data_IF_484576128140
#
_entry.id   IF_484576128140
#
_cell.length_a   1.000
_cell.length_b   1.000
_cell.length_c   1.000
_cell.angle_alpha   90.00
_cell.angle_beta   90.00
_cell.angle_gamma   90.00
#
_symmetry.space_group_name_H-M   'P 1'
#
loop_
_entity.id
_entity.type
_entity.pdbx_description
1 polymer ?
#
# COMPACT_ATOMS: atom_id res chain seq x y z
N UNK A 1 1.15 -21.52 -34.19
CA UNK A 1 -0.06 -21.21 -33.09
C UNK A 1 0.12 -20.06 -32.36
N UNK A 2 -0.26 -19.43 -32.30
CA UNK A 2 -0.15 -18.27 -31.00
C UNK A 2 -0.46 -18.74 -30.01
N UNK A 3 0.39 -18.33 -28.67
CA UNK A 3 0.34 -18.35 -27.05
C UNK A 3 -0.89 -17.17 -26.82
N UNK A 4 -1.61 -18.24 -25.93
CA UNK A 4 -2.51 -17.90 -24.94
C UNK A 4 -1.94 -16.35 -24.08
N UNK A 5 -3.14 -15.27 -24.38
CA UNK A 5 -3.43 -14.49 -23.83
C UNK A 5 -2.71 -14.11 -22.33
N UNK A 6 -1.69 -12.84 -22.68
CA UNK A 6 -1.90 -12.44 -21.04
C UNK A 6 -2.10 -11.32 -21.39
N UNK A 7 -2.85 -10.89 -20.52
CA UNK A 7 -4.19 -9.15 -20.20
C UNK A 7 -2.97 -8.43 -20.66
N UNK A 8 -2.99 -7.13 -21.46
CA UNK A 8 -1.96 -6.32 -21.32
C UNK A 8 -2.69 -5.90 -20.09
N UNK A 9 -1.55 -5.90 -19.16
CA UNK A 9 -1.46 -5.00 -17.83
C UNK A 9 -1.66 -3.51 -18.35
N UNK A 10 -2.60 -3.07 -17.74
CA UNK A 10 -2.62 -1.08 -17.59
C UNK A 10 -1.28 -0.36 -17.41
N UNK A 11 -0.59 0.05 -17.71
CA UNK A 11 0.82 0.75 -17.80
C UNK A 11 0.64 1.83 -16.59
N UNK A 12 -0.87 2.68 -16.34
CA UNK A 12 -0.76 3.49 -15.76
C UNK A 12 -0.65 3.26 -14.26
N UNK A 13 -1.04 2.15 -14.03
CA UNK A 13 -1.06 2.30 -12.48
C UNK A 13 0.55 1.74 -11.72
N UNK A 14 1.55 1.36 -12.28
CA UNK A 14 2.47 0.32 -12.18
C UNK A 14 3.82 1.62 -11.50
N UNK A 15 4.26 1.05 -10.26
CA UNK A 15 5.15 2.15 -9.45
C UNK A 15 6.44 1.30 -9.99
N UNK A 16 7.51 1.92 -9.43
CA UNK A 16 8.91 1.52 -9.63
C UNK A 16 9.88 1.59 -8.19
N UNK A 17 10.49 0.65 -7.89
CA UNK A 17 11.16 1.06 -6.93
C UNK A 17 12.78 0.59 -7.59
N UNK A 18 13.77 1.26 -6.51
CA UNK A 18 15.16 0.33 -7.14
C UNK A 18 15.79 0.04 -5.97
N UNK A 19 16.79 -1.30 -6.05
CA UNK A 19 17.24 -1.57 -5.09
C UNK A 19 18.81 -2.01 -5.52
N UNK A 20 19.61 -1.32 -4.86
CA UNK A 20 20.70 -1.96 -4.90
C UNK A 20 21.03 -3.35 -3.67
N UNK A 21 21.87 -4.32 -4.13
CA UNK A 21 22.28 -5.35 -3.72
C UNK A 21 23.52 -5.74 -3.94
N UNK A 22 24.72 -4.67 -4.47
CA UNK A 22 25.77 -5.80 -4.82
C UNK A 22 25.72 -5.72 -6.14
N UNK A 23 26.39 -7.22 -6.98
CA UNK A 23 26.04 -7.15 -8.46
C UNK A 23 24.95 -7.27 -8.86
N UNK A 24 24.51 -6.73 -9.87
CA UNK A 24 23.52 -6.70 -10.33
C UNK A 24 22.36 -7.69 -10.91
N UNK A 25 23.57 -8.73 -11.40
CA UNK A 25 23.15 -9.79 -12.29
C UNK A 25 22.65 -10.93 -10.94
N UNK A 26 22.91 -11.10 -9.88
CA UNK A 26 22.15 -11.89 -8.94
C UNK A 26 21.22 -11.53 -8.11
N UNK A 27 21.03 -9.93 -8.01
CA UNK A 27 20.21 -9.41 -7.41
C UNK A 27 18.49 -9.23 -8.87
N UNK A 28 18.81 -9.23 -9.69
CA UNK A 28 18.04 -9.54 -10.85
C UNK A 28 17.41 -10.66 -10.70
N UNK A 29 17.92 -11.37 -10.54
CA UNK A 29 17.73 -13.06 -10.57
C UNK A 29 16.69 -13.15 -9.11
N UNK A 30 16.86 -12.86 -8.63
CA UNK A 30 16.66 -12.91 -7.11
C UNK A 30 14.97 -12.09 -7.00
N UNK A 31 15.46 -10.92 -7.46
CA UNK A 31 14.12 -9.87 -7.57
C UNK A 31 13.10 -10.47 -8.61
N UNK A 32 13.55 -10.55 -9.68
CA UNK A 32 12.59 -11.75 -10.65
C UNK A 32 11.62 -12.74 -10.33
N UNK A 33 12.37 -13.51 -9.55
CA UNK A 33 11.39 -14.23 -8.50
C UNK A 33 10.84 -14.14 -8.09
N UNK A 34 10.18 -12.77 -7.42
CA UNK A 34 9.43 -12.89 -6.18
C UNK A 34 8.00 -12.51 -7.23
N UNK A 35 7.11 -13.53 -6.90
CA UNK A 35 5.91 -13.78 -7.45
C UNK A 35 5.04 -11.85 -7.69
N UNK A 36 4.47 -11.92 -8.77
CA UNK A 36 3.89 -10.35 -8.93
C UNK A 36 4.60 -9.09 -9.28
N UNK A 37 5.93 -9.41 -9.24
CA UNK A 37 6.55 -8.64 -9.82
C UNK A 37 6.32 -8.26 -12.19
N UNK A 38 6.28 -7.56 -12.13
CA UNK A 38 5.95 -7.05 -13.72
C UNK A 38 6.91 -7.42 -14.46
N UNK A 39 8.34 -6.21 -14.17
CA UNK A 39 9.27 -6.07 -14.64
C UNK A 39 10.55 -5.73 -13.95
N UNK A 40 12.00 -6.19 -14.12
CA UNK A 40 13.21 -6.15 -13.78
C UNK A 40 13.69 -5.45 -14.80
N UNK A 41 14.59 -4.42 -14.24
CA UNK A 41 16.06 -3.80 -15.58
C UNK A 41 17.24 -3.40 -14.36
N UNK A 42 18.11 -3.73 -14.84
CA UNK A 42 19.53 -3.24 -14.17
C UNK A 42 20.14 -2.07 -14.81
N UNK A 43 20.54 -1.19 -13.90
CA UNK A 43 21.37 0.36 -14.22
C UNK A 43 21.68 0.38 -12.84
N UNK A 44 22.45 1.98 -12.95
CA UNK A 44 23.08 2.83 -12.08
C UNK A 44 22.35 3.67 -11.39
N UNK A 45 22.54 4.16 -10.44
CA UNK A 45 21.38 5.13 -9.43
C UNK A 45 22.32 5.50 -7.94
N UNK A 46 22.14 7.16 -7.79
CA UNK A 46 22.57 7.25 -6.34
C UNK A 46 24.03 7.95 -6.79
N UNK A 47 24.35 8.18 -7.55
CA UNK A 47 25.76 8.82 -7.81
C UNK A 47 25.22 10.21 -7.94
N UNK A 48 25.94 11.24 -8.22
CA UNK A 48 25.96 12.66 -8.49
C UNK A 48 25.66 12.82 -10.36
N UNK A 49 26.62 11.86 -11.01
CA UNK A 49 26.50 11.94 -12.48
C UNK A 49 24.99 11.98 -13.34
N UNK A 50 24.79 12.88 -13.98
CA UNK A 50 23.11 12.16 -14.51
C UNK A 50 23.11 11.69 -15.15
N UNK A 51 24.01 11.08 -16.06
CA UNK A 51 24.03 9.66 -16.91
C UNK A 51 25.35 9.42 -16.88
N UNK A 52 25.69 7.79 -16.81
CA UNK A 52 26.82 6.60 -16.74
C UNK A 52 26.46 5.36 -17.43
N UNK A 53 27.30 5.07 -17.90
CA UNK A 53 27.87 3.93 -18.51
C UNK A 53 28.47 2.84 -17.44
N UNK A 54 28.67 1.64 -17.55
CA UNK A 54 29.22 0.24 -16.83
C UNK A 54 31.41 1.01 -16.81
N UNK A 55 31.79 1.47 -17.59
CA UNK A 55 32.84 2.20 -17.44
C UNK A 55 33.36 3.36 -16.80
N UNK A 56 32.10 3.87 -16.93
CA UNK A 56 32.42 5.21 -15.83
C UNK A 56 31.67 5.12 -14.69
N UNK A 57 30.87 3.96 -14.36
CA UNK A 57 31.38 3.46 -12.57
C UNK A 57 32.47 3.36 -12.35
N UNK A 58 33.07 2.08 -12.52
CA UNK A 58 34.38 1.68 -12.85
C UNK A 58 35.34 2.35 -12.80
N UNK A 59 35.30 3.55 -13.60
CA UNK A 59 36.04 5.28 -13.34
C UNK A 59 36.00 5.70 -12.16
N UNK A 60 35.08 6.01 -12.01
CA UNK A 60 34.64 6.63 -10.55
C UNK A 60 35.28 5.94 -9.75
N UNK A 61 35.14 4.54 -9.19
CA UNK A 61 35.75 4.08 -8.29
C UNK A 61 36.90 4.37 -8.06
N UNK A 62 37.89 3.49 -9.25
CA UNK A 62 38.97 4.03 -8.89
C UNK A 62 39.60 5.26 -8.66
N UNK A 63 39.25 7.01 -9.24
CA UNK A 63 39.40 7.67 -8.77
C UNK A 63 39.25 7.58 -7.59
N UNK A 64 37.73 7.15 -6.55
CA UNK A 64 38.02 7.67 -4.92
C UNK A 64 38.54 6.73 -4.70
N UNK A 65 39.18 5.56 -4.79
CA UNK A 65 40.04 5.25 -4.09
C UNK A 65 41.12 5.27 -4.47
N UNK A 66 42.19 6.11 -5.46
CA UNK A 66 42.81 7.17 -5.44
C UNK A 66 43.25 7.98 -4.21
N UNK A 67 41.72 8.79 -4.12
CA UNK A 67 41.61 10.07 -3.12
C UNK A 67 41.43 10.94 -4.29
N UNK A 68 41.28 10.19 -5.60
CA UNK A 68 41.58 11.56 -6.68
C UNK A 68 39.90 12.20 -6.76
N UNK A 69 38.78 11.83 -6.68
CA UNK A 69 37.10 12.25 -6.40
C UNK A 69 36.91 12.06 -5.32
N UNK A 70 36.01 13.38 -4.83
CA UNK A 70 34.80 13.41 -3.87
C UNK A 70 33.43 12.87 -4.83
N UNK A 71 33.41 12.59 -5.86
CA UNK A 71 32.48 12.63 -6.20
C UNK A 71 31.40 11.35 -5.51
N UNK A 72 29.94 11.27 -5.73
CA UNK A 72 29.23 9.93 -4.99
C UNK A 72 29.29 9.36 -6.36
N UNK A 73 29.99 8.28 -6.58
CA UNK A 73 28.94 7.19 -7.44
C UNK A 73 27.91 6.37 -7.57
N UNK A 74 27.56 5.82 -8.77
CA UNK A 74 26.52 4.91 -8.70
C UNK A 74 26.58 3.89 -8.14
N UNK A 75 25.40 2.89 -7.41
CA UNK A 75 25.33 1.92 -7.10
C UNK A 75 24.57 0.79 -8.32
N UNK A 76 25.38 -0.28 -8.39
CA UNK A 76 24.61 -0.93 -9.93
C UNK A 76 23.29 -1.31 -8.63
N UNK A 77 22.08 -1.36 -9.45
CA UNK A 77 20.52 -1.24 -8.49
C UNK A 77 19.84 -2.39 -9.83
N UNK A 78 18.30 -2.82 -9.75
CA UNK A 78 17.80 -3.03 -9.74
C UNK A 78 16.66 -2.18 -9.84
N UNK A 79 16.09 -1.78 -10.82
CA UNK A 79 14.73 -1.36 -10.85
C UNK A 79 14.01 -2.56 -10.99
N UNK A 80 12.65 -2.14 -10.04
CA UNK A 80 11.69 -3.18 -10.15
C UNK A 80 10.40 -2.65 -9.79
N UNK A 81 9.36 -3.02 -11.13
CA UNK A 81 8.22 -2.54 -11.61
C UNK A 81 6.87 -3.66 -11.21
N UNK A 82 6.07 -2.78 -10.00
CA UNK A 82 5.29 -3.81 -9.73
C UNK A 82 3.80 -3.22 -9.74
N UNK A 83 2.74 -3.90 -9.59
CA UNK A 83 1.17 -3.34 -9.54
C UNK A 83 0.97 -3.86 -7.83
N UNK A 84 0.84 -2.34 -7.42
CA UNK A 84 0.67 -2.14 -5.78
C UNK A 84 -0.83 -2.62 -5.50
N UNK A 85 -1.86 -2.72 -6.58
CA UNK A 85 -2.88 -3.85 -6.36
C UNK A 85 -2.84 -5.19 -6.48
N UNK A 86 -1.46 -5.91 -6.55
CA UNK A 86 -1.20 -7.26 -6.84
C UNK A 86 -0.02 -7.69 -5.91
N UNK A 87 0.91 -6.92 -5.83
CA UNK A 87 1.92 -7.14 -4.76
C UNK A 87 2.60 -6.17 -3.77
N UNK A 88 2.56 -5.65 -2.72
CA UNK A 88 2.33 -5.51 -1.62
C UNK A 88 3.98 -5.44 -1.33
N UNK A 89 4.64 -3.99 -1.59
CA UNK A 89 5.89 -3.90 -1.13
C UNK A 89 6.86 -4.00 0.33
N UNK A 90 5.96 -4.36 0.88
CA UNK A 90 6.88 -4.87 2.21
C UNK A 90 6.98 -6.33 1.53
N UNK A 91 6.47 -7.11 0.94
CA UNK A 91 7.09 -8.48 0.00
C UNK A 91 8.40 -8.75 -0.88
N UNK A 92 8.33 -7.19 -1.51
CA UNK A 92 9.53 -6.74 -2.14
C UNK A 92 10.76 -6.70 -1.39
N UNK A 93 10.27 -5.52 -0.17
CA UNK A 93 11.52 -5.48 1.00
C UNK A 93 11.67 -6.65 1.63
N UNK A 94 11.06 -7.50 1.69
CA UNK A 94 11.73 -8.90 2.22
C UNK A 94 12.49 -9.45 1.62
N UNK A 95 11.83 -9.56 0.21
CA UNK A 95 13.02 -10.47 -0.42
C UNK A 95 14.58 -9.54 -0.70
N UNK A 96 14.22 -8.66 -0.48
CA UNK A 96 15.67 -7.02 -0.86
C UNK A 96 16.51 -7.61 0.90
N UNK A 97 15.98 -7.66 1.97
CA UNK A 97 16.56 -7.54 2.67
C UNK A 97 17.29 -9.23 3.18
N UNK A 98 16.41 -10.65 2.84
CA UNK A 98 16.68 -11.43 3.15
C UNK A 98 17.82 -11.93 1.91
N UNK A 99 18.02 -11.63 0.93
CA UNK A 99 18.82 -11.90 -0.55
C UNK A 99 20.13 -11.56 -0.82
N UNK A 100 20.74 -10.68 0.12
CA UNK A 100 22.08 -9.75 0.32
C UNK A 100 22.31 -9.45 1.86
N UNK A 101 23.57 -8.83 2.22
CA UNK A 101 24.15 -8.71 3.95
C UNK A 101 23.81 -7.29 3.71
N UNK A 102 22.87 -6.71 4.30
CA UNK A 102 22.75 -5.32 4.46
C UNK A 102 23.94 -4.41 5.58
N UNK A 103 24.55 -5.33 6.44
CA UNK A 103 25.45 -4.68 7.37
C UNK A 103 26.78 -4.86 6.77
N UNK A 104 27.00 -5.13 5.69
CA UNK A 104 28.59 -4.89 4.71
C UNK A 104 28.41 -3.69 4.02
N UNK A 105 29.48 -2.66 4.12
CA UNK A 105 29.71 -1.39 4.35
C UNK A 105 30.41 -1.80 2.79
N UNK A 106 30.03 -0.64 2.03
CA UNK A 106 30.71 -0.64 0.41
C UNK A 106 30.86 -2.19 -0.28
N UNK A 107 30.14 -3.00 -0.39
CA UNK A 107 30.26 -4.18 -1.28
C UNK A 107 29.24 -4.87 -0.51
N UNK A 108 29.25 -6.10 -1.22
CA UNK A 108 28.97 -7.56 -1.00
C UNK A 108 29.63 -8.84 -1.87
N UNK A 109 29.37 -8.83 -0.46
CA UNK A 109 30.66 -11.00 -1.01
C UNK A 109 31.81 -10.21 -1.16
N UNK A 110 32.33 -10.78 -2.13
CA UNK A 110 33.62 -10.80 -2.89
C UNK A 110 33.85 -9.31 -3.89
N UNK A 111 32.32 -8.53 -4.18
CA UNK A 111 32.14 -7.31 -5.06
C UNK A 111 32.43 -6.56 -4.47
N UNK A 112 33.95 -5.71 -3.89
CA UNK A 112 34.28 -4.43 -3.02
C UNK A 112 34.40 -3.53 -3.72
N UNK A 113 33.50 -2.19 -3.11
CA UNK A 113 33.47 -1.29 -3.91
C UNK A 113 32.45 -0.31 -3.68
N UNK A 114 32.04 1.28 -3.68
CA UNK A 114 30.97 1.77 -3.25
C UNK A 114 29.87 1.70 -4.32
N UNK A 115 30.05 1.26 -5.49
CA UNK A 115 29.53 0.71 -6.79
C UNK A 115 28.89 -0.43 -6.06
N UNK A 116 28.87 -1.50 -5.25
CA UNK A 116 28.08 -2.54 -4.82
C UNK A 116 27.65 -2.13 -3.54
N UNK A 117 27.28 -0.72 -2.97
CA UNK A 117 26.94 -1.01 -1.86
C UNK A 117 25.04 -1.57 -1.70
N UNK A 118 25.02 -1.70 -0.62
CA UNK A 118 23.04 -1.72 -0.39
C UNK A 118 22.43 -0.66 -0.43
N UNK A 119 21.29 -0.55 -1.42
CA UNK A 119 20.34 0.81 -1.32
C UNK A 119 19.16 0.50 -1.65
N UNK A 120 18.12 1.22 -1.30
CA UNK A 120 16.99 1.27 -1.47
C UNK A 120 16.35 2.73 -2.02
N UNK A 121 16.64 3.14 -3.40
CA UNK A 121 16.16 4.48 -3.79
C UNK A 121 14.17 4.34 -4.52
N UNK A 122 13.84 5.38 -3.62
CA UNK A 122 12.47 5.54 -3.50
C UNK A 122 11.76 6.39 -4.40
N UNK A 123 10.59 6.44 -4.99
CA UNK A 123 9.89 7.11 -5.83
C UNK A 123 9.09 8.04 -5.47
N UNK A 124 8.17 7.29 -3.97
CA UNK A 124 7.14 8.28 -3.20
C UNK A 124 7.73 8.17 -1.64
N UNK A 125 7.02 8.77 -0.98
CA UNK A 125 7.08 9.48 0.47
C UNK A 125 6.77 7.97 1.35
N UNK A 126 5.59 7.35 0.50
CA UNK A 126 5.15 5.76 1.26
C UNK A 126 6.28 4.69 1.11
N UNK A 127 6.73 4.81 0.16
CA UNK A 127 7.96 4.08 -0.29
C UNK A 127 8.86 4.08 1.03
N UNK A 128 9.19 5.63 0.93
CA UNK A 128 10.51 5.27 2.15
C UNK A 128 10.12 4.96 3.48
N UNK A 129 8.86 5.45 3.70
CA UNK A 129 8.15 5.44 5.14
C UNK A 129 8.46 3.54 5.42
N UNK A 130 7.89 2.86 4.82
CA UNK A 130 8.41 1.30 4.42
C UNK A 130 9.26 1.12 4.53
N UNK A 131 10.05 1.24 4.00
CA UNK A 131 11.45 1.12 3.29
C UNK A 131 12.17 1.07 5.01
N UNK A 132 12.05 2.25 5.66
CA UNK A 132 12.08 2.31 6.98
C UNK A 132 11.73 1.86 8.00
N UNK A 133 10.67 1.55 7.81
CA UNK A 133 9.90 0.46 8.75
C UNK A 133 10.79 -1.12 9.20
N UNK A 134 10.84 -1.24 7.51
CA UNK A 134 11.20 -2.70 7.50
C UNK A 134 12.76 -2.68 7.53
N UNK A 135 13.23 -1.96 7.68
CA UNK A 135 14.92 -1.85 8.16
C UNK A 135 15.09 -1.75 9.65
N UNK A 136 13.96 -1.12 10.43
CA UNK A 136 14.07 -0.67 12.03
C UNK A 136 13.65 -2.45 12.34
N UNK A 137 12.78 -3.10 11.50
CA UNK A 137 12.58 -4.57 12.00
C UNK A 137 13.43 -5.66 11.83
N UNK A 138 14.09 -5.48 11.10
CA UNK A 138 14.87 -6.42 10.08
C UNK A 138 16.25 -6.71 10.97
N UNK A 139 16.66 -4.97 11.43
CA UNK A 139 17.43 -4.82 12.46
C UNK A 139 17.98 -5.67 13.64
N UNK A 140 16.21 -5.46 14.35
CA UNK A 140 16.08 -6.31 15.44
C UNK A 140 16.89 -8.14 15.45
N UNK A 141 15.83 -8.58 14.18
CA UNK A 141 16.54 -9.94 14.17
C UNK A 141 17.84 -10.07 13.82
N UNK A 142 18.90 -8.85 12.64
CA UNK A 142 20.31 -9.02 12.79
C UNK A 142 20.80 -9.24 13.70
N UNK A 143 20.61 -8.15 14.88
CA UNK A 143 20.87 -7.98 15.55
C UNK A 143 20.93 -9.13 16.72
N UNK A 144 20.31 -9.25 17.02
CA UNK A 144 19.81 -10.99 17.59
C UNK A 144 20.38 -12.32 17.16
N UNK A 145 20.75 -12.39 15.54
CA UNK A 145 21.96 -13.05 15.01
C UNK A 145 23.46 -12.75 15.11
N UNK A 146 23.85 -11.49 16.01
CA UNK A 146 24.85 -11.56 16.26
C UNK A 146 26.09 -10.46 14.69
N UNK A 147 24.72 -10.32 14.04
CA UNK A 147 25.25 -9.19 12.96
C UNK A 147 25.05 -7.69 13.02
N UNK A 148 25.99 -6.91 12.60
CA UNK A 148 26.45 -5.45 12.39
C UNK A 148 24.90 -4.78 12.30
N UNK A 149 25.21 -3.25 12.40
CA UNK A 149 23.80 -2.44 11.92
C UNK A 149 24.07 -2.05 10.32
N UNK A 150 22.26 -2.33 9.74
CA UNK A 150 22.43 -1.77 8.43
C UNK A 150 23.26 -0.90 8.26
N UNK A 151 23.50 -0.68 7.48
CA UNK A 151 24.46 0.16 6.26
C UNK A 151 23.83 0.57 5.05
N UNK A 152 22.71 -0.29 4.84
CA UNK A 152 21.93 -0.06 3.49
C UNK A 152 21.11 1.51 3.64
N UNK A 153 21.69 2.62 2.68
CA UNK A 153 20.97 3.52 2.48
C UNK A 153 19.51 3.72 1.97
N UNK A 154 19.00 4.73 2.26
CA UNK A 154 17.06 4.61 1.67
C UNK A 154 17.40 6.22 1.68
N UNK A 155 17.02 6.77 0.24
CA UNK A 155 17.42 8.18 -0.44
C UNK A 155 16.34 7.72 -1.46
N UNK A 156 16.22 9.35 -1.46
CA UNK A 156 15.56 9.51 -3.34
C UNK A 156 15.78 9.08 -4.17
N UNK A 157 15.11 8.72 -5.20
CA UNK A 157 15.69 8.66 -6.64
C UNK A 157 16.17 9.89 -7.03
N UNK A 158 17.32 10.20 -7.38
CA UNK A 158 17.67 10.97 -8.13
C UNK A 158 18.17 10.90 -9.86
N UNK A 159 18.98 10.40 -10.02
CA UNK A 159 19.19 9.65 -11.06
C UNK A 159 19.25 7.87 -11.51
N UNK A 160 18.78 7.62 -12.70
CA UNK A 160 18.69 5.88 -13.06
C UNK A 160 19.30 6.09 -15.05
N UNK A 161 20.63 5.36 -14.56
CA UNK A 161 20.95 5.09 -16.08
C UNK A 161 20.71 3.62 -15.92
N UNK A 162 20.05 3.16 -17.14
CA UNK A 162 19.58 1.40 -18.22
C UNK A 162 21.62 1.28 -18.25
N UNK A 163 21.76 0.13 -17.45
CA UNK A 163 22.46 -0.28 -17.95
C UNK A 163 22.71 -1.26 -19.25
N UNK A 164 24.02 -1.55 -20.16
CA UNK A 164 23.90 -1.57 -21.36
C UNK A 164 23.31 -2.97 -21.91
N UNK A 165 22.91 -3.89 -22.46
CA UNK A 165 22.00 -4.71 -22.93
C UNK A 165 22.72 -6.38 -22.78
N UNK A 166 24.22 -6.16 -22.36
CA UNK A 166 25.03 -7.29 -22.08
C UNK A 166 24.62 -7.79 -20.22
N UNK A 167 24.35 -6.61 -19.82
CA UNK A 167 24.07 -6.46 -18.44
C UNK A 167 22.68 -6.78 -18.23
N UNK A 168 21.56 -6.71 -19.03
CA UNK A 168 20.10 -7.47 -19.13
C UNK A 168 20.20 -8.84 -18.88
N UNK A 169 19.50 -9.46 -17.90
CA UNK A 169 18.94 -10.95 -17.95
C UNK A 169 20.67 -11.41 -18.31
N UNK A 170 21.55 -11.16 -16.98
CA UNK A 170 22.70 -11.82 -17.26
C UNK A 170 22.86 -12.91 -17.31
N UNK A 171 21.95 -13.55 -16.11
CA UNK A 171 21.94 -14.68 -15.79
C UNK A 171 21.35 -15.92 -16.50
N UNK A 172 20.10 -15.39 -16.99
CA UNK A 172 19.48 -15.87 -18.53
C UNK A 172 20.05 -16.37 -19.82
N UNK A 173 20.95 -15.45 -20.18
CA UNK A 173 21.83 -15.43 -20.82
C UNK A 173 22.73 -16.28 -20.45
N UNK A 174 23.34 -16.06 -19.60
CA UNK A 174 24.92 -17.25 -18.70
C UNK A 174 23.88 -18.25 -17.91
N UNK A 175 23.53 -18.99 -17.58
CA UNK A 175 22.98 -19.32 -16.18
C UNK A 175 24.14 -19.85 -15.35
N UNK A 176 25.41 -20.32 -15.64
CA UNK A 176 26.56 -20.45 -14.67
C UNK A 176 27.41 -19.28 -14.64
N UNK A 177 26.61 -18.43 -15.09
CA UNK A 177 27.52 -16.84 -14.28
C UNK A 177 27.47 -16.58 -13.06
N UNK A 178 28.34 -15.45 -12.96
CA UNK A 178 28.82 -15.23 -11.55
C UNK A 178 27.88 -14.45 -10.77
N UNK A 179 27.47 -15.19 -9.44
CA UNK A 179 26.52 -14.62 -8.51
C UNK A 179 26.71 -14.64 -7.40
N UNK A 180 27.09 -13.76 -6.91
CA UNK A 180 27.93 -13.47 -5.45
C UNK A 180 26.77 -13.58 -4.22
N UNK A 181 25.78 -13.28 -4.24
CA UNK A 181 24.81 -12.77 -3.34
C UNK A 181 24.30 -14.22 -2.42
N UNK A 182 25.02 -14.53 -1.05
CA UNK A 182 24.88 -14.79 -0.03
C UNK A 182 23.70 -15.35 0.67
N UNK A 183 23.34 -13.57 1.12
CA UNK A 183 22.73 -13.23 2.11
C UNK A 183 23.15 -13.11 3.42
N UNK A 184 22.59 -12.71 4.82
CA UNK A 184 22.89 -13.20 5.65
C UNK A 184 22.68 -14.61 6.48
N UNK A 185 21.79 -15.31 6.05
CA UNK A 185 20.91 -16.58 5.88
C UNK A 185 19.50 -15.96 7.44
N UNK A 186 19.19 -14.64 7.85
CA UNK A 186 18.93 -14.42 8.68
C UNK A 186 17.13 -13.98 8.11
N UNK A 187 15.99 -14.57 8.77
CA UNK A 187 14.59 -14.18 8.21
C UNK A 187 14.43 -13.18 8.73
N UNK A 188 13.15 -12.25 7.74
CA UNK A 188 12.60 -11.21 8.20
C UNK A 188 11.35 -11.41 9.05
N UNK A 189 10.73 -12.33 9.12
CA UNK A 189 9.96 -12.72 9.96
C UNK A 189 10.71 -13.08 11.43
N UNK A 190 9.82 -12.95 12.36
CA UNK A 190 10.57 -12.84 14.04
C UNK A 190 10.29 -14.06 14.14
N UNK A 191 11.33 -15.29 14.61
CA UNK A 191 11.27 -16.02 15.67
C UNK A 191 10.23 -16.43 16.47
N UNK A 192 9.46 -17.11 16.61
CA UNK A 192 8.85 -17.91 17.39
C UNK A 192 8.51 -17.90 18.67
N UNK A 193 10.19 -17.34 19.48
CA UNK A 193 10.80 -17.63 20.67
C UNK A 193 10.97 -16.43 21.26
N UNK A 194 10.50 -15.38 21.05
CA UNK A 194 10.45 -14.06 21.83
C UNK A 194 8.95 -14.32 22.24
N UNK A 195 8.73 -13.52 23.76
CA UNK A 195 7.50 -13.57 24.51
C UNK A 195 6.17 -13.66 23.92
N UNK A 196 5.85 -14.96 23.78
CA UNK A 196 4.58 -15.24 22.75
C UNK A 196 3.63 -14.44 23.65
N UNK A 197 2.77 -13.05 22.86
CA UNK A 197 1.68 -13.43 23.16
C UNK A 197 0.52 -14.31 22.80
N UNK A 198 -0.33 -14.59 23.24
CA UNK A 198 -1.15 -15.98 23.07
C UNK A 198 -1.91 -15.53 22.04
N UNK A 199 -2.01 -15.67 20.77
CA UNK A 199 -3.27 -15.99 19.63
C UNK A 199 -4.72 -15.04 20.71
N UNK A 200 -5.32 -14.84 19.57
CA UNK A 200 -6.69 -14.12 19.77
C UNK A 200 -7.72 -15.86 20.14
N UNK A 201 -8.67 -15.81 20.95
CA UNK A 201 -9.26 -16.93 20.55
C UNK A 201 -10.37 -16.90 19.57
N UNK A 202 -10.39 -17.58 18.36
CA UNK A 202 -10.65 -17.40 17.08
C UNK A 202 -12.58 -17.56 17.16
N UNK A 203 -12.72 -18.17 18.11
CA UNK A 203 -14.45 -19.10 18.83
C UNK A 203 -15.00 -17.31 19.25
N UNK A 204 -14.24 -16.62 19.59
CA UNK A 204 -14.83 -15.05 20.06
C UNK A 204 -15.31 -14.04 19.47
N UNK A 205 -14.18 -14.45 17.89
CA UNK A 205 -14.42 -13.49 16.57
C UNK A 205 -15.73 -13.36 16.02
N UNK A 206 -15.95 -12.82 15.31
CA UNK A 206 -17.30 -12.93 14.00
C UNK A 206 -16.77 -13.80 13.02
N UNK A 207 -16.95 -14.86 12.72
CA UNK A 207 -16.76 -15.78 11.36
C UNK A 207 -17.45 -14.77 10.40
N UNK A 208 -18.33 -14.29 9.80
CA UNK A 208 -18.61 -13.67 8.60
C UNK A 208 -17.16 -12.79 8.15
N UNK A 209 -16.84 -11.59 8.50
CA UNK A 209 -15.77 -11.16 8.43
C UNK A 209 -15.35 -10.34 9.81
N UNK A 210 -14.15 -10.73 10.02
CA UNK A 210 -13.21 -9.98 10.86
C UNK A 210 -11.89 -9.28 10.39
N UNK A 211 -11.61 -7.92 11.31
CA UNK A 211 -10.03 -7.67 10.77
C UNK A 211 -9.44 -8.17 12.55
N UNK A 212 -8.47 -8.38 12.25
CA UNK A 212 -6.94 -8.44 13.32
C UNK A 212 -5.99 -7.60 12.67
N UNK A 213 -6.04 -6.54 14.08
CA UNK A 213 -5.28 -5.63 13.69
C UNK A 213 -3.37 -6.01 14.62
N UNK A 214 -2.64 -6.57 13.57
CA UNK A 214 -1.30 -7.12 14.80
C UNK A 214 0.17 -5.86 14.67
N UNK A 215 -0.04 -5.56 15.98
CA UNK A 215 0.79 -4.43 16.15
C UNK A 215 2.12 -4.81 16.92
N UNK A 216 3.03 -4.30 17.28
CA UNK A 216 4.46 -4.81 17.42
C UNK A 216 4.24 -3.65 18.69
N UNK A 217 5.27 -4.10 19.59
CA UNK A 217 5.95 -3.16 20.91
C UNK A 217 6.81 -2.13 19.91
N UNK A 218 6.50 -0.76 20.69
CA UNK A 218 7.57 0.41 19.87
C UNK A 218 7.39 0.41 18.48
N UNK A 219 6.20 0.42 18.38
CA UNK A 219 5.43 0.64 16.89
C UNK A 219 4.95 2.21 17.28
N UNK A 220 5.47 3.00 16.48
CA UNK A 220 4.96 4.74 15.94
C UNK A 220 4.28 4.50 15.01
N UNK A 221 3.82 3.89 13.92
CA UNK A 221 3.08 3.67 13.02
C UNK A 221 1.59 2.77 13.41
N UNK A 222 1.77 2.21 14.69
CA UNK A 222 0.64 1.72 14.87
C UNK A 222 0.20 2.26 15.86
N UNK A 223 0.91 3.91 16.42
CA UNK A 223 0.14 4.75 17.02
C UNK A 223 -0.44 5.43 16.63
N UNK A 224 -0.47 5.63 14.82
CA UNK A 224 -0.37 6.53 13.85
C UNK A 224 -1.62 5.71 13.55
N UNK A 225 -1.70 4.21 13.53
CA UNK A 225 -3.02 3.80 12.90
C UNK A 225 -4.31 4.01 13.84
N UNK A 226 -3.71 3.70 15.26
CA UNK A 226 -4.86 3.99 16.14
C UNK A 226 -5.60 5.32 16.26
N UNK A 227 -4.92 6.29 16.19
CA UNK A 227 -5.08 7.58 16.05
C UNK A 227 -5.77 8.36 15.21
N UNK A 228 -5.31 8.06 13.69
CA UNK A 228 -5.92 7.90 12.57
C UNK A 228 -7.49 7.24 11.96
N UNK A 229 -7.38 6.26 12.45
CA UNK A 229 -8.29 4.85 11.81
C UNK A 229 -9.11 4.05 13.10
N UNK A 230 -7.89 3.66 13.95
CA UNK A 230 -9.15 2.90 14.82
C UNK A 230 -9.94 3.50 15.76
N UNK A 231 -9.17 4.83 16.80
CA UNK A 231 -10.26 5.80 17.48
C UNK A 231 -11.34 6.44 16.99
N UNK A 232 -11.61 6.24 15.58
CA UNK A 232 -12.83 6.59 15.28
C UNK A 232 -13.67 5.53 14.34
N UNK A 233 -13.40 4.43 14.90
CA UNK A 233 -13.87 3.05 14.41
C UNK A 233 -15.25 2.91 13.95
N UNK A 234 -16.18 3.22 13.43
CA UNK A 234 -17.68 3.01 13.45
C UNK A 234 -18.16 1.65 11.98
N UNK A 235 -17.09 1.03 11.75
CA UNK A 235 -17.60 0.23 10.95
C UNK A 235 -18.13 -0.93 10.78
N UNK A 236 -19.03 -1.38 10.47
CA UNK A 236 -19.85 -2.72 10.23
C UNK A 236 -18.55 -4.10 10.85
N UNK A 237 -17.33 -3.87 10.49
CA UNK A 237 -16.92 -5.03 10.29
C UNK A 237 -15.72 -4.89 11.72
N UNK A 238 -15.69 -5.57 12.46
CA UNK A 238 -15.59 -5.53 13.82
C UNK A 238 -13.99 -5.77 13.85
N UNK A 239 -12.95 -5.14 14.77
CA UNK A 239 -11.31 -4.96 14.35
C UNK A 239 -11.50 -5.47 16.02
N UNK A 240 -10.09 -6.94 15.92
CA UNK A 240 -9.69 -6.62 17.70
C UNK A 240 -8.45 -6.71 17.41
N UNK A 241 -7.28 -6.37 18.47
CA UNK A 241 -5.88 -5.94 18.34
C UNK A 241 -5.45 -7.26 18.88
N UNK A 242 -4.08 -7.57 18.40
CA UNK A 242 -2.68 -8.19 19.08
C UNK A 242 -1.56 -7.66 18.46
N UNK A 243 -0.57 -8.32 19.74
CA UNK A 243 0.64 -8.44 19.43
C UNK A 243 1.54 -9.78 19.33
N UNK A 244 0.33 -10.89 19.09
CA UNK A 244 0.47 -12.07 18.84
C UNK A 244 1.08 -12.17 17.10
N UNK A 245 1.82 -13.33 16.51
CA UNK A 245 2.39 -12.92 15.67
C UNK A 245 1.80 -14.35 14.83
N UNK A 246 1.16 -15.18 15.75
CA UNK A 246 -0.30 -16.33 14.94
C UNK A 246 -1.67 -15.71 14.72
N UNK A 247 -1.93 -16.33 14.02
CA UNK A 247 -3.22 -16.04 13.52
C UNK A 247 -3.92 -16.26 14.67
N UNK A 248 -5.72 -16.36 15.11
CA UNK A 248 -6.18 -16.60 15.98
C UNK A 248 -6.65 -18.11 15.98
N UNK A 249 -6.65 -18.71 17.26
CA UNK A 249 -6.83 -19.93 17.32
C UNK A 249 -7.71 -20.54 16.66
N UNK A 250 -7.98 -21.28 15.99
CA UNK A 250 -8.39 -22.32 14.88
C UNK A 250 -8.48 -21.71 13.44
N UNK A 251 -7.56 -20.41 12.87
CA UNK A 251 -7.78 -19.86 12.03
C UNK A 251 -6.35 -19.73 11.42
N UNK A 252 -6.48 -19.84 10.33
CA UNK A 252 -5.43 -19.40 9.23
C UNK A 252 -5.19 -18.41 8.32
N UNK A 253 -3.88 -17.97 8.44
CA UNK A 253 -3.10 -16.70 7.85
C UNK A 253 -2.76 -17.75 6.20
N UNK A 254 -2.98 -16.51 5.25
CA UNK A 254 -2.57 -16.59 3.85
C UNK A 254 -0.50 -17.10 4.18
N UNK A 255 0.36 -16.34 4.90
CA UNK A 255 1.26 -16.36 4.95
C UNK A 255 1.95 -15.66 6.29
N UNK A 256 3.38 -15.18 6.12
CA UNK A 256 3.54 -14.68 7.67
C UNK A 256 3.47 -13.22 7.87
N UNK A 257 3.04 -13.05 9.03
CA UNK A 257 3.01 -11.64 9.20
C UNK A 257 4.61 -10.78 8.76
N UNK A 258 4.41 -9.56 7.76
CA UNK A 258 5.66 -9.17 7.33
C UNK A 258 5.42 -7.65 7.57
N UNK A 259 5.96 -6.70 8.97
CA UNK A 259 5.84 -5.73 9.10
C UNK A 259 5.22 -5.12 10.32
N UNK A 260 4.84 -3.89 10.31
CA UNK A 260 3.65 -3.52 11.86
C UNK A 260 3.39 -2.18 11.37
N UNK A 261 2.08 -1.57 11.66
CA UNK A 261 0.75 -2.61 12.08
C UNK A 261 0.84 -3.36 10.40
N UNK A 262 0.06 -4.58 10.81
CA UNK A 262 -0.80 -5.49 9.87
C UNK A 262 -1.98 -6.12 9.94
N UNK A 263 -2.72 -5.63 9.34
CA UNK A 263 -4.05 -5.68 9.42
C UNK A 263 -5.19 -6.56 8.10
N UNK A 264 -5.17 -7.92 9.06
CA UNK A 264 -5.74 -8.56 8.15
C UNK A 264 -7.49 -8.63 8.36
N UNK A 265 -7.78 -9.11 6.83
CA UNK A 265 -9.02 -9.31 6.85
C UNK A 265 -9.64 -10.82 7.35
N UNK A 266 -10.35 -11.47 7.76
CA UNK A 266 -10.78 -12.23 7.65
C UNK A 266 -11.46 -12.69 7.33
N UNK A 267 -12.49 -13.96 6.70
CA UNK A 267 -13.47 -14.85 6.10
C UNK A 267 -13.39 -16.10 7.13
N UNK A 268 -14.65 -16.94 7.42
CA UNK A 268 -14.70 -17.88 7.66
C UNK A 268 -13.40 -18.77 8.37
N UNK A 269 -12.74 -17.72 8.98
CA UNK A 269 -11.13 -18.33 9.85
C UNK A 269 -10.39 -18.34 8.80
N UNK A 270 -10.29 -17.86 7.86
CA UNK A 270 -9.61 -17.90 6.66
C UNK A 270 -8.87 -16.09 6.46
N UNK A 271 -7.88 -16.15 5.97
CA UNK A 271 -7.46 -14.61 5.83
C UNK A 271 -8.08 -14.37 4.45
N UNK A 272 -8.65 -13.33 3.57
CA UNK A 272 -8.96 -13.08 2.79
C UNK A 272 -8.04 -12.38 1.64
N UNK A 273 -7.65 -11.38 2.67
CA UNK A 273 -6.73 -10.04 2.11
C UNK A 273 -6.12 -9.33 3.50
N UNK A 274 -4.85 -8.47 3.10
CA UNK A 274 -4.19 -7.54 4.54
C UNK A 274 -3.91 -6.72 3.74
N UNK A 275 -3.81 -5.75 4.40
CA UNK A 275 -2.50 -4.35 4.67
C UNK A 275 -1.93 -4.13 5.15
N UNK A 276 -0.56 -4.32 4.91
CA UNK A 276 0.59 -4.45 5.73
C UNK A 276 1.54 -2.92 6.35
N UNK A 277 2.05 -2.61 6.51
CA UNK A 277 2.57 -0.90 7.19
C UNK A 277 1.29 -0.06 7.20
N UNK A 278 1.58 0.82 7.43
CA UNK A 278 1.05 2.39 7.51
C UNK A 278 1.66 3.44 7.43
N UNK A 279 1.76 4.24 6.18
CA UNK A 279 2.43 5.30 5.92
C UNK A 279 1.55 6.73 6.32
N UNK A 280 0.43 6.70 7.43
CA UNK A 280 0.20 7.94 7.46
C UNK A 280 -1.32 8.41 7.37
N UNK A 281 -1.43 7.36 5.83
CA UNK A 281 -2.73 7.80 5.47
C UNK A 281 -3.81 7.13 5.02
N UNK A 282 -5.31 7.46 6.15
CA UNK A 282 -5.99 6.92 6.23
C UNK A 282 -7.01 6.87 5.11
N UNK A 283 -6.82 7.24 3.71
CA UNK A 283 -7.34 7.04 2.64
C UNK A 283 -6.97 5.93 1.61
N UNK A 284 -5.79 5.51 2.13
CA UNK A 284 -5.66 4.28 1.42
C UNK A 284 -5.77 2.99 2.42
N UNK A 285 -5.95 3.41 3.09
CA UNK A 285 -6.38 1.80 4.25
C UNK A 285 -7.71 1.94 3.94
N UNK A 286 -8.93 2.83 3.91
CA UNK A 286 -10.40 2.76 3.79
C UNK A 286 -10.56 2.45 2.12
N UNK A 287 -9.73 2.72 1.32
CA UNK A 287 -9.65 2.14 -0.51
C UNK A 287 -9.31 0.51 0.01
N UNK A 288 -8.74 0.31 0.51
CA UNK A 288 -8.06 -1.30 0.43
C UNK A 288 -9.48 -1.70 1.31
N UNK A 289 -9.66 -1.73 2.83
CA UNK A 289 -11.17 -2.38 2.67
C UNK A 289 -12.05 -1.79 2.29
N UNK A 290 -12.85 -0.93 1.46
CA UNK A 290 -13.76 -0.53 0.66
C UNK A 290 -13.45 -1.71 -0.68
N UNK A 291 -12.64 -1.95 -0.95
CA UNK A 291 -11.96 -2.87 -2.16
C UNK A 291 -12.57 -4.59 -1.97
N UNK A 292 -12.54 -4.45 -0.62
CA UNK A 292 -13.24 -6.19 0.23
C UNK A 292 -14.81 -6.25 0.40
N UNK A 293 -15.21 -4.73 0.51
CA UNK A 293 -16.51 -4.55 0.84
C UNK A 293 -17.71 -4.32 0.05
N UNK A 294 -16.87 -3.84 -0.62
CA UNK A 294 -18.30 -3.25 -1.94
C UNK A 294 -18.03 -3.86 -2.86
N UNK A 295 -19.30 -4.20 -3.73
CA UNK A 295 -19.44 -4.64 -5.32
C UNK A 295 -19.04 -3.87 -6.13
N UNK A 296 -18.78 -4.94 -7.20
CA UNK A 296 -17.41 -4.19 -8.15
C UNK A 296 -18.40 -2.39 -8.93
N UNK A 297 -19.76 -2.93 -9.15
CA UNK A 297 -20.64 -1.44 -9.20
C UNK A 297 -20.48 -0.37 -8.35
N UNK A 298 -20.49 -0.36 -6.72
CA UNK A 298 -20.16 0.33 -5.92
C UNK A 298 -18.49 1.07 -5.89
N UNK A 299 -17.76 0.31 -5.94
CA UNK A 299 -16.15 0.20 -6.28
C UNK A 299 -16.14 1.48 -7.37
N UNK A 300 -16.49 1.04 -8.29
CA UNK A 300 -16.82 2.25 -9.71
C UNK A 300 -17.11 3.44 -9.30
N UNK A 301 -18.43 3.57 -8.65
CA UNK A 301 -18.62 5.06 -7.75
C UNK A 301 -17.97 5.34 -6.86
N UNK A 302 -17.17 5.03 -5.63
CA UNK A 302 -16.84 5.17 -4.64
C UNK A 302 -15.04 5.80 -5.03
N UNK A 303 -14.80 4.70 -5.85
CA UNK A 303 -13.55 4.89 -6.23
C UNK A 303 -12.95 5.52 -7.48
N UNK A 304 -13.76 5.35 -8.82
CA UNK A 304 -13.46 6.15 -9.79
C UNK A 304 -14.36 7.39 -10.32
N UNK A 305 -15.22 8.00 -9.39
CA UNK A 305 -15.95 8.70 -9.51
C UNK A 305 -17.11 8.68 -10.47
N UNK A 306 -17.52 7.35 -10.64
CA UNK A 306 -18.62 6.91 -11.29
C UNK A 306 -20.03 7.38 -10.46
N UNK A 307 -20.63 7.45 -12.12
CA UNK A 307 -21.99 7.70 -11.26
C UNK A 307 -23.34 6.81 -11.87
N UNK A 308 -24.20 6.27 -11.02
CA UNK A 308 -25.27 4.92 -11.33
C UNK A 308 -26.41 5.65 -12.15
N UNK A 309 -26.95 5.42 -12.90
CA UNK A 309 -28.02 5.57 -13.74
C UNK A 309 -29.38 5.89 -12.96
N UNK A 310 -30.07 7.05 -13.69
CA UNK A 310 -30.94 7.96 -13.11
C UNK A 310 -31.90 6.54 -12.60
N UNK A 311 -32.49 6.72 -11.53
CA UNK A 311 -33.46 5.82 -11.28
C UNK A 311 -33.74 4.77 -10.85
N UNK A 312 -32.20 4.02 -10.58
CA UNK A 312 -31.84 2.84 -10.44
C UNK A 312 -31.02 2.19 -9.39
N UNK A 313 -30.39 3.34 -8.14
CA UNK A 313 -30.04 3.97 -7.38
C UNK A 313 -30.46 3.09 -6.01
N UNK A 314 -30.33 2.41 -5.49
CA UNK A 314 -30.28 2.37 -3.92
C UNK A 314 -31.13 3.62 -3.25
N UNK A 315 -32.15 3.61 -2.16
CA UNK A 315 -32.53 4.62 -1.83
C UNK A 315 -33.04 5.31 -1.90
N UNK A 316 -33.35 5.43 -3.47
CA UNK A 316 -33.93 6.59 -4.12
C UNK A 316 -35.18 6.94 -3.54
N UNK A 317 -36.01 5.96 -3.45
CA UNK A 317 -37.42 5.96 -2.90
C UNK A 317 -37.43 5.44 -1.48
N UNK A 318 -36.58 5.64 -0.60
CA UNK A 318 -36.62 5.49 0.72
C UNK A 318 -36.70 6.98 1.24
N UNK A 319 -38.20 6.42 2.18
CA UNK A 319 -38.64 7.79 2.98
C UNK A 319 -39.10 7.24 4.46
N UNK A 320 -38.26 6.21 5.20
CA UNK A 320 -38.03 6.07 6.54
C UNK A 320 -37.62 7.19 7.20
N UNK A 321 -38.08 7.39 8.34
CA UNK A 321 -37.00 7.82 9.46
C UNK A 321 -35.82 7.27 9.86
N UNK A 322 -34.20 8.22 9.51
CA UNK A 322 -33.55 6.94 9.52
C UNK A 322 -32.18 8.09 9.46
N UNK A 323 -31.02 7.39 9.24
CA UNK A 323 -29.78 7.53 8.94
C UNK A 323 -28.74 7.21 7.50
N UNK A 324 -28.45 7.90 6.94
CA UNK A 324 -27.49 7.23 5.93
C UNK A 324 -26.01 7.68 6.19
N UNK A 325 -25.14 6.31 6.08
CA UNK A 325 -23.92 6.48 6.80
C UNK A 325 -22.90 5.98 5.33
N UNK A 326 -21.77 6.04 5.64
CA UNK A 326 -20.80 5.74 4.34
C UNK A 326 -20.52 4.19 5.25
N UNK A 327 -20.51 3.95 3.71
CA UNK A 327 -20.77 1.86 3.60
C UNK A 327 -19.69 0.83 4.43
N UNK A 328 -18.50 1.81 4.34
CA UNK A 328 -17.36 1.70 4.33
C UNK A 328 -16.82 1.95 6.01
N UNK A 329 -17.25 3.01 6.29
CA UNK A 329 -16.41 3.57 7.87
C UNK A 329 -17.41 3.51 8.63
N UNK A 330 -18.78 4.04 8.37
CA UNK A 330 -19.70 3.74 9.28
C UNK A 330 -19.94 5.01 9.46
N UNK A 331 -19.78 6.18 9.05
CA UNK A 331 -19.70 7.60 9.20
C UNK A 331 -21.05 8.35 9.26
N UNK A 332 -21.91 8.84 9.89
CA UNK A 332 -23.26 9.91 9.38
C UNK A 332 -22.83 9.86 8.32
N UNK A 333 -23.70 10.32 7.29
CA UNK A 333 -23.28 10.94 6.19
C UNK A 333 -24.83 12.53 6.37
N UNK A 334 -26.19 12.02 6.03
CA UNK A 334 -27.47 12.54 5.43
C UNK A 334 -28.60 12.20 7.16
N UNK A 335 -29.05 12.77 7.19
CA UNK A 335 -30.45 12.53 8.16
C UNK A 335 -31.83 12.25 6.94
N UNK A 336 -32.37 11.41 7.15
CA UNK A 336 -34.25 11.12 6.19
C UNK A 336 -34.48 12.37 6.36
N UNK A 337 -34.83 13.72 7.64
CA UNK A 337 -35.14 14.55 7.23
C UNK A 337 -34.88 15.71 6.42
N UNK A 338 -33.88 15.67 6.04
CA UNK A 338 -33.00 16.29 5.13
C UNK A 338 -33.17 15.92 3.57
N UNK A 339 -34.09 15.15 3.21
CA UNK A 339 -34.36 14.58 2.26
C UNK A 339 -35.17 15.06 1.51
N UNK A 340 -35.06 15.14 0.07
CA UNK A 340 -36.24 15.68 -0.57
C UNK A 340 -36.40 14.92 -2.14
N UNK A 341 -37.67 14.62 -2.34
CA UNK A 341 -37.73 14.55 -3.93
C UNK A 341 -37.14 15.82 -4.90
N UNK A 342 -36.21 15.92 -5.95
CA UNK A 342 -35.65 16.67 -6.43
C UNK A 342 -35.97 16.19 -8.11
N UNK A 343 -36.94 15.07 -8.10
CA UNK A 343 -36.66 14.85 -9.43
C UNK A 343 -35.63 14.02 -10.69
N UNK A 344 -34.63 14.07 -10.04
CA UNK A 344 -33.47 14.24 -10.73
C UNK A 344 -32.45 13.03 -11.35
N UNK A 345 -33.72 11.77 -9.90
CA UNK A 345 -33.26 10.51 -10.27
C UNK A 345 -32.25 9.70 -9.45
N UNK A 346 -32.04 10.86 -8.48
CA UNK A 346 -30.60 9.95 -7.15
C UNK A 346 -31.29 11.03 -6.06
N UNK A 347 -31.31 9.99 -4.55
CA UNK A 347 -31.41 10.49 -3.62
C UNK A 347 -30.47 12.14 -3.30
N UNK A 348 -31.65 12.66 -3.38
CA UNK A 348 -31.15 14.25 -3.05
C UNK A 348 -31.72 14.92 -1.68
N UNK A 349 -30.58 15.81 -0.59
CA UNK A 349 -30.30 16.56 0.52
C UNK A 349 -30.43 17.40 1.00
N UNK A 350 -31.05 18.36 1.22
CA UNK A 350 -30.17 19.59 1.55
C UNK A 350 -29.18 20.09 2.55
N UNK A 351 -29.47 19.31 3.35
CA UNK A 351 -28.32 19.34 4.46
C UNK A 351 -27.49 18.21 4.73
N UNK A 352 -26.27 18.04 5.12
CA UNK A 352 -25.62 16.82 5.56
C UNK A 352 -25.04 16.90 7.15
N UNK A 353 -24.85 15.43 7.56
CA UNK A 353 -24.13 15.36 8.97
C UNK A 353 -22.86 16.94 9.10
N UNK A 354 -22.70 17.75 10.35
CA UNK A 354 -21.72 18.71 10.29
C UNK A 354 -20.50 17.69 10.16
N UNK A 355 -19.11 18.39 9.63
CA UNK A 355 -18.34 17.44 9.23
C UNK A 355 -18.09 16.08 8.65
N UNK A 356 -19.11 16.14 7.57
CA UNK A 356 -19.49 14.90 7.42
C UNK A 356 -18.95 14.85 5.64
N UNK A 357 -18.71 15.93 5.07
CA UNK A 357 -18.48 16.08 4.04
C UNK A 357 -16.82 16.97 3.30
N UNK A 358 -16.49 16.64 2.51
CA UNK A 358 -15.28 17.33 1.67
C UNK A 358 -15.80 17.72 0.03
N UNK A 359 -15.11 18.94 0.00
CA UNK A 359 -16.02 19.22 -1.55
C UNK A 359 -14.26 19.34 -2.40
N UNK A 360 -14.69 19.11 -3.56
CA UNK A 360 -13.54 19.19 -4.71
C UNK A 360 -13.94 20.01 -5.73
N UNK A 361 -13.36 20.69 -6.42
CA UNK A 361 -13.88 21.44 -7.81
C UNK A 361 -13.81 20.64 -8.74
N UNK A 362 -14.78 19.96 -9.84
CA UNK A 362 -14.45 19.15 -10.69
C UNK A 362 -15.14 20.21 -12.09
N UNK A 363 -14.02 20.11 -12.67
CA UNK A 363 -14.29 20.40 -14.28
C UNK A 363 -14.02 19.77 -15.38
N UNK A 364 -14.63 18.18 -15.44
CA UNK A 364 -15.22 16.72 -15.89
C UNK A 364 -16.55 17.03 -16.65
N UNK A 365 -16.16 16.61 -17.91
CA UNK A 365 -17.53 16.83 -18.86
C UNK A 365 -18.03 18.00 -19.63
N UNK A 366 -16.93 19.26 -19.30
CA UNK A 366 -17.35 20.61 -19.68
C UNK A 366 -18.25 21.36 -19.07
N UNK A 367 -18.26 21.25 -17.57
CA UNK A 367 -18.82 21.41 -16.46
C UNK A 367 -18.26 22.11 -15.69
N UNK A 368 -18.83 23.02 -14.82
CA UNK A 368 -18.17 23.30 -13.53
C UNK A 368 -18.89 22.84 -12.58
N UNK A 369 -18.75 22.16 -11.74
CA UNK A 369 -19.09 21.72 -11.13
C UNK A 369 -18.14 20.94 -9.37
N UNK A 370 -18.79 20.84 -7.91
CA UNK A 370 -18.05 20.75 -6.93
C UNK A 370 -18.76 19.44 -6.46
N UNK A 371 -17.90 18.23 -6.29
CA UNK A 371 -17.89 16.71 -6.31
C UNK A 371 -17.90 16.99 -4.44
N UNK A 372 -18.47 15.58 -4.33
CA UNK A 372 -18.67 15.76 -2.78
C UNK A 372 -18.42 14.15 -2.30
N UNK A 373 -16.98 14.37 -1.26
CA UNK A 373 -16.71 12.81 -0.92
C UNK A 373 -16.80 12.66 0.72
N UNK A 374 -16.81 11.38 1.17
CA UNK A 374 -16.81 11.05 2.56
C UNK A 374 -15.95 11.76 3.18
N UNK A 375 -16.05 12.58 4.20
CA UNK A 375 -14.40 13.06 5.06
C UNK A 375 -13.69 11.58 5.42
N UNK A 376 -14.71 10.41 6.40
CA UNK A 376 -14.17 9.88 6.46
C UNK A 376 -13.39 8.50 5.63
N UNK A 377 -13.85 7.97 5.09
CA UNK A 377 -13.19 7.16 3.84
C UNK A 377 -12.71 7.61 2.99
N UNK A 378 -13.34 8.94 2.07
CA UNK A 378 -12.53 9.62 1.20
C UNK A 378 -13.35 9.22 -0.48
N UNK A 379 -14.15 8.69 0.02
CA UNK A 379 -15.34 7.70 -1.00
C UNK A 379 -15.97 9.00 -2.08
N UNK A 380 -16.06 8.77 -3.07
CA UNK A 380 -17.13 9.42 -4.03
C UNK A 380 -18.59 9.43 -3.26
N UNK A 381 -18.84 10.35 -3.51
CA UNK A 381 -20.47 10.55 -3.04
C UNK A 381 -21.40 10.85 -4.11
N UNK A 382 -21.14 12.04 -4.65
CA UNK A 382 -21.78 12.74 -5.77
C UNK A 382 -21.63 13.88 -6.10
N UNK A 383 -22.77 14.78 -6.15
CA UNK A 383 -22.35 16.37 -6.65
C UNK A 383 -23.58 17.46 -5.90
N UNK A 384 -23.08 18.98 -5.25
CA UNK A 384 -23.54 19.75 -4.68
C UNK A 384 -23.90 20.71 -5.72
N UNK A 385 -25.12 20.76 -5.46
CA UNK A 385 -25.54 21.70 -6.37
C UNK A 385 -26.68 23.31 -5.33
N UNK A 386 -26.83 24.56 -6.35
CA UNK A 386 -27.30 25.36 -5.89
C UNK A 386 -28.85 25.83 -5.80
N UNK A 387 -29.43 25.17 -6.91
CA UNK A 387 -31.06 24.66 -7.07
C UNK A 387 -31.86 23.57 -5.85
N UNK A 388 -31.26 23.57 -5.17
CA UNK A 388 -31.69 23.11 -3.70
C UNK A 388 -32.99 23.98 -2.45
N UNK A 389 -34.12 23.19 -2.26
CA UNK A 389 -34.83 24.44 -1.11
C UNK A 389 -34.50 25.17 -0.01
N UNK A 390 -34.98 26.15 0.41
CA UNK A 390 -34.59 26.75 1.57
C UNK A 390 -34.53 25.22 2.68
N UNK A 391 -34.10 25.70 3.47
CA UNK A 391 -33.12 27.50 3.81
C UNK A 391 -32.00 26.75 3.52
N UNK A 392 -31.17 25.71 2.91
CA UNK A 392 -29.79 25.97 2.38
C UNK A 392 -29.42 26.19 1.31
N UNK A 393 -30.55 25.98 0.05
CA UNK A 393 -30.56 26.14 -1.24
C UNK A 393 -29.81 25.00 -1.95
N UNK A 394 -29.18 24.39 -1.14
CA UNK A 394 -28.65 23.93 -1.73
C UNK A 394 -29.02 22.09 -1.58
N UNK A 395 -28.80 22.22 -3.13
CA UNK A 395 -29.21 19.94 -3.52
C UNK A 395 -27.80 19.13 -3.57
N UNK A 396 -28.01 18.58 -2.50
CA UNK A 396 -26.46 17.25 -2.60
C UNK A 396 -27.20 15.74 -3.38
N UNK A 397 -26.61 15.80 -4.43
CA UNK A 397 -27.53 14.83 -5.26
C UNK A 397 -26.29 13.42 -5.46
N UNK A 398 -26.93 12.85 -4.64
CA UNK A 398 -26.05 11.48 -3.75
C UNK A 398 -25.89 10.20 -4.35
N UNK A 399 -25.59 9.58 -5.47
CA UNK A 399 -25.33 7.79 -5.81
C UNK A 399 -26.01 7.34 -4.46
N UNK A 400 -27.29 6.58 -4.43
CA UNK A 400 -27.44 6.06 -3.37
C UNK A 400 -27.00 4.60 -3.21
N UNK A 401 -26.54 4.14 -4.02
CA UNK A 401 -25.89 2.42 -4.24
C UNK A 401 -24.77 2.89 -3.37
N UNK A 402 -23.73 3.79 -2.69
CA UNK A 402 -22.72 4.36 -2.02
C UNK A 402 -23.38 5.10 -0.46
N UNK A 403 -24.34 4.78 0.05
CA UNK A 403 -25.15 4.80 1.07
C UNK A 403 -25.49 3.82 1.73
N UNK A 404 -25.64 3.56 3.10
CA UNK A 404 -26.18 2.70 3.61
C UNK A 404 -27.10 3.17 4.63
N UNK A 405 -28.29 2.67 4.33
CA UNK A 405 -29.23 3.59 5.51
C UNK A 405 -29.53 2.75 6.62
N UNK A 406 -30.07 3.09 7.74
CA UNK A 406 -30.27 2.30 9.00
C UNK A 406 -31.58 2.98 9.63
N UNK A 407 -33.06 2.47 10.03
CA UNK A 407 -34.38 3.12 10.35
C UNK A 407 -33.67 3.65 11.65
N UNK A 408 -34.65 4.40 11.94
CA UNK A 408 -34.67 4.94 13.48
C UNK A 408 -35.34 3.83 14.03
N UNK A 409 -35.17 3.40 15.56
CA UNK A 409 -35.92 2.27 16.23
C UNK A 409 -37.47 2.89 16.29
N UNK A 410 -38.48 1.82 16.42
CA UNK A 410 -39.88 2.50 16.50
C UNK A 410 -40.00 3.38 17.65
N UNK A 411 -40.78 4.12 17.21
CA UNK A 411 -41.08 4.49 18.35
C UNK A 411 -42.07 4.23 19.81
N UNK A 412 -41.60 4.16 20.65
CA UNK A 412 -42.59 3.29 21.88
C UNK A 412 -43.88 3.12 21.92
#
# INVERSE_FOLDING_TARGET
MPRTGVTAMDTQQLQDIYFGMGCFWGAEKRLRAVPGVADVEVGYAGGDAPKVTYEDVLREERLIRAGRSQARNHAEVVRVRYDPKRLDLMTLLVAFWENHDPTQVGGQGNDIGSNYRSAIYFTSEAQKILAEQSRDLYQKNLTRAGHGRISTEILPLRHYSRAEENHQDYLLKNPDGYCGLGGTGVKYGLDADVVTTPPLDGSTLRDDRQLVVYDAEDCPYCEKFQAQVLAGWNADVPFAKTRSQKAPSGWTLAGPLLGTPTIVLFQQGKEVARFTGYAGDPRKFWQWLGFHLLSPEQQRIAFESGTELPGTGAHLSESRPGTYFDPISGAALFRSDAKFDSACGWPSFFEPMAGALEFLQDDSHGMRRVEVRSTSSGIHLGHVFDDGPPPTGKRYCINGNVLKFLPDPPKA
#
